data_IF_821001472922
#
_entry.id   IF_821001472922
#
_cell.length_a   1.000
_cell.length_b   1.000
_cell.length_c   1.000
_cell.angle_alpha   90.00
_cell.angle_beta   90.00
_cell.angle_gamma   90.00
#
_symmetry.space_group_name_H-M   'P 1'
#
loop_
_entity.id
_entity.type
_entity.pdbx_description
1 polymer ?
#
# COMPACT_ATOMS: atom_id res chain seq x y z
N UNK A 1 2.59 1.55 26.14
CA UNK A 1 1.83 2.87 25.41
C UNK A 1 1.40 2.03 24.59
N UNK A 2 0.24 1.99 23.55
CA UNK A 2 0.02 1.68 22.32
C UNK A 2 0.18 3.12 21.80
N UNK A 3 1.10 2.90 20.15
CA UNK A 3 1.27 3.99 19.62
C UNK A 3 -0.16 4.38 19.00
N UNK A 4 0.70 6.13 18.07
CA UNK A 4 -0.83 6.58 17.57
C UNK A 4 -0.41 6.97 16.20
N UNK A 5 -1.11 6.18 15.48
CA UNK A 5 -0.61 6.67 13.77
C UNK A 5 -0.74 8.40 13.84
N UNK A 6 0.46 9.19 12.81
CA UNK A 6 0.10 10.45 12.86
C UNK A 6 0.66 10.78 10.75
N UNK A 7 0.03 12.13 10.55
CA UNK A 7 0.41 11.90 9.61
C UNK A 7 1.59 12.21 8.65
N UNK A 8 2.69 11.87 7.82
CA UNK A 8 3.56 11.76 7.00
C UNK A 8 4.13 13.17 7.01
N UNK A 9 3.20 14.53 6.97
CA UNK A 9 3.63 15.23 7.11
C UNK A 9 3.64 16.39 7.63
N UNK A 10 2.88 15.93 9.30
CA UNK A 10 3.12 16.72 10.62
C UNK A 10 4.52 16.88 10.97
N UNK A 11 4.12 18.90 11.27
CA UNK A 11 5.76 19.08 11.70
C UNK A 11 5.90 19.84 10.60
N UNK A 12 6.01 20.06 9.71
CA UNK A 12 6.12 20.47 8.17
C UNK A 12 7.73 19.95 8.01
N UNK A 13 8.41 19.17 8.77
CA UNK A 13 9.68 18.80 7.94
C UNK A 13 9.79 17.62 7.48
N UNK A 14 10.41 17.13 6.43
CA UNK A 14 10.67 16.06 5.20
C UNK A 14 10.76 14.90 6.55
N UNK A 15 11.71 14.70 7.17
CA UNK A 15 12.24 13.64 7.89
C UNK A 15 11.39 13.83 9.73
N UNK A 16 11.17 12.94 10.30
CA UNK A 16 10.26 12.73 11.61
C UNK A 16 11.28 11.38 11.77
N UNK A 17 10.86 11.38 13.53
CA UNK A 17 11.87 10.15 14.24
C UNK A 17 10.81 8.61 13.22
N UNK A 18 9.60 9.35 13.64
CA UNK A 18 8.55 8.16 12.38
C UNK A 18 9.22 7.27 11.45
N UNK A 19 9.35 8.46 10.54
CA UNK A 19 9.79 7.91 9.31
C UNK A 19 11.46 7.36 9.22
N UNK A 20 12.32 7.86 10.22
CA UNK A 20 13.59 7.24 10.30
C UNK A 20 13.32 5.75 10.65
N UNK A 21 12.60 5.81 11.78
CA UNK A 21 12.30 4.16 12.36
C UNK A 21 12.34 3.67 10.76
N UNK A 22 10.72 4.05 10.32
CA UNK A 22 10.17 3.21 9.25
C UNK A 22 11.05 2.42 8.56
N UNK A 23 11.70 3.77 8.02
CA UNK A 23 12.84 3.43 7.13
C UNK A 23 13.91 2.66 7.33
N UNK A 24 14.32 2.68 8.49
CA UNK A 24 15.05 1.37 9.02
C UNK A 24 14.80 -0.27 9.01
N UNK A 25 13.59 -0.07 9.99
CA UNK A 25 13.13 -1.44 9.75
C UNK A 25 12.49 -2.13 8.56
N UNK A 26 11.79 -1.26 7.74
CA UNK A 26 11.87 -1.58 6.46
C UNK A 26 13.38 -2.11 5.83
N UNK A 27 14.38 -1.23 5.59
CA UNK A 27 15.34 -2.00 5.36
C UNK A 27 15.93 -3.43 6.19
N UNK A 28 15.73 -3.34 7.47
CA UNK A 28 15.54 -4.94 7.33
C UNK A 28 14.34 -5.84 7.10
N UNK A 29 13.43 -5.24 6.99
CA UNK A 29 12.34 -6.59 5.93
C UNK A 29 12.74 -6.69 4.60
N UNK A 30 13.15 -5.70 4.01
CA UNK A 30 13.80 -5.68 2.65
C UNK A 30 14.93 -6.89 2.80
N UNK A 31 16.04 -7.03 3.63
CA UNK A 31 17.13 -7.80 4.33
C UNK A 31 16.79 -9.60 3.78
N UNK A 32 15.61 -10.03 4.68
CA UNK A 32 14.97 -11.28 4.87
C UNK A 32 14.96 -11.81 3.17
N UNK A 33 14.69 -13.11 3.43
CA UNK A 33 14.59 -13.81 2.02
C UNK A 33 12.63 -13.82 1.97
N UNK A 34 12.27 -14.01 1.21
CA UNK A 34 10.73 -14.19 0.22
C UNK A 34 10.44 -15.64 1.18
N UNK A 35 11.08 -16.69 1.77
CA UNK A 35 10.71 -17.40 2.51
C UNK A 35 10.02 -16.97 3.39
N UNK A 36 11.01 -15.83 3.91
CA UNK A 36 10.27 -15.27 5.73
C UNK A 36 8.91 -14.60 5.24
N UNK A 37 8.35 -14.77 6.16
CA UNK A 37 7.01 -14.66 6.59
C UNK A 37 6.91 -13.31 6.97
N UNK A 38 7.83 -12.57 7.37
CA UNK A 38 7.92 -11.14 7.98
C UNK A 38 8.47 -10.13 6.91
N UNK A 39 9.39 -10.55 5.86
CA UNK A 39 10.19 -10.03 4.68
C UNK A 39 8.96 -8.98 3.99
N UNK A 40 9.14 -8.00 3.37
CA UNK A 40 8.72 -7.05 2.30
C UNK A 40 8.36 -7.70 1.40
N UNK A 41 8.81 -8.75 0.81
CA UNK A 41 8.32 -9.22 -0.52
C UNK A 41 7.41 -10.26 -0.15
N UNK A 42 7.74 -10.80 1.08
CA UNK A 42 6.21 -12.05 1.45
C UNK A 42 5.14 -11.14 1.52
N UNK A 43 5.16 -10.02 2.44
CA UNK A 43 4.37 -9.46 3.09
C UNK A 43 3.62 -8.65 1.76
N UNK A 44 4.09 -8.09 0.62
CA UNK A 44 3.66 -7.43 -0.49
C UNK A 44 2.77 -8.91 -1.40
N UNK A 45 3.66 -9.57 -0.57
CA UNK A 45 2.96 -11.29 -2.13
C UNK A 45 1.28 -11.34 -1.42
N UNK A 46 1.28 -11.37 -0.02
CA UNK A 46 -0.04 -11.52 0.66
C UNK A 46 -0.69 -10.34 -0.18
N UNK A 47 -1.19 -9.29 -0.15
CA UNK A 47 -1.32 -8.12 -1.15
C UNK A 47 -1.62 -8.31 -2.13
N UNK A 48 -0.98 -9.05 -3.25
CA UNK A 48 -1.02 -9.67 -4.62
C UNK A 48 0.84 -9.57 -5.32
N UNK A 49 1.38 -10.65 -6.01
CA UNK A 49 2.25 -10.74 -6.90
C UNK A 49 1.80 -11.14 -8.46
N UNK A 50 2.95 -10.13 -8.72
CA UNK A 50 3.03 -10.64 -10.74
C UNK A 50 4.50 -11.09 -10.24
N UNK A 51 4.82 -12.62 -10.30
CA UNK A 51 6.00 -12.90 -10.13
C UNK A 51 7.20 -12.48 -11.42
N UNK A 52 6.54 -12.83 -12.54
CA UNK A 52 7.74 -12.32 -13.65
C UNK A 52 7.76 -10.75 -13.99
N UNK A 53 6.57 -9.97 -13.42
CA UNK A 53 6.77 -8.69 -13.40
C UNK A 53 7.81 -8.25 -12.03
N UNK A 54 7.70 -9.11 -10.89
CA UNK A 54 8.85 -8.61 -9.68
C UNK A 54 10.20 -8.73 -10.30
N UNK A 55 10.59 -10.23 -11.21
CA UNK A 55 11.66 -10.60 -12.12
C UNK A 55 12.14 -9.59 -12.77
N UNK A 56 11.88 -9.37 -13.93
CA UNK A 56 11.90 -7.99 -14.37
C UNK A 56 12.03 -6.88 -13.87
N UNK A 57 11.42 -6.75 -12.76
CA UNK A 57 11.87 -5.26 -11.88
C UNK A 57 12.84 -5.48 -11.13
N UNK A 58 13.10 -6.72 -11.16
CA UNK A 58 14.62 -7.04 -9.89
C UNK A 58 14.59 -6.70 -8.45
N UNK A 59 13.33 -7.31 -8.32
CA UNK A 59 12.46 -7.51 -6.84
C UNK A 59 12.59 -8.67 -6.62
N UNK A 60 12.65 -9.95 -7.57
CA UNK A 60 12.82 -11.02 -7.12
C UNK A 60 13.53 -11.37 -7.97
N UNK A 61 14.68 -12.33 -7.56
CA UNK A 61 15.44 -12.82 -8.24
C UNK A 61 14.86 -14.51 -9.09
N UNK A 62 14.95 -15.23 -10.04
CA UNK A 62 14.62 -16.07 -10.54
C UNK A 62 15.23 -17.35 -9.69
N UNK A 63 16.23 -17.30 -9.17
CA UNK A 63 16.54 -18.24 -8.85
C UNK A 63 16.69 -18.18 -6.93
N UNK A 64 15.55 -17.00 -6.72
CA UNK A 64 15.24 -17.12 -5.10
C UNK A 64 14.25 -18.37 -5.24
N UNK A 65 14.77 -19.15 -3.42
CA UNK A 65 14.06 -19.55 -3.38
C UNK A 65 12.42 -18.79 -2.54
N UNK A 66 11.52 -20.20 -2.95
CA UNK A 66 10.17 -19.46 -2.44
C UNK A 66 9.77 -20.50 -1.54
N UNK A 67 8.43 -20.20 -0.65
CA UNK A 67 7.64 -20.70 0.13
C UNK A 67 7.42 -21.83 -0.83
N UNK A 68 7.04 -23.30 0.06
CA UNK A 68 6.04 -24.45 -0.19
C UNK A 68 5.08 -23.22 -1.56
N UNK A 69 4.64 -24.70 -1.94
CA UNK A 69 2.72 -24.22 -2.79
C UNK A 69 2.05 -24.07 -1.84
N UNK A 70 1.78 -25.39 -1.45
CA UNK A 70 0.69 -24.84 -0.37
C UNK A 70 0.39 -23.82 0.45
N UNK A 71 1.90 -23.32 0.66
CA UNK A 71 1.32 -21.94 1.49
C UNK A 71 1.63 -20.47 0.74
N UNK A 72 1.85 -20.52 -0.48
CA UNK A 72 1.74 -19.83 -1.05
C UNK A 72 0.04 -19.48 -2.00
N UNK A 73 -0.29 -20.72 -1.95
CA UNK A 73 -1.98 -20.52 -2.81
C UNK A 73 -2.69 -20.72 -1.51
N UNK A 74 -2.27 -20.23 0.14
CA UNK A 74 -3.01 -20.16 1.05
C UNK A 74 -2.74 -18.67 1.66
N UNK A 75 -1.10 -17.64 1.35
CA UNK A 75 -0.94 -16.72 2.01
C UNK A 75 -0.83 -15.76 0.99
N UNK A 76 -1.03 -15.63 -0.29
CA UNK A 76 -0.69 -15.27 -1.46
C UNK A 76 -1.85 -14.32 -2.19
N UNK A 77 -1.98 -13.88 -2.65
CA UNK A 77 -3.01 -13.07 -3.68
C UNK A 77 -4.35 -13.22 -2.73
N UNK A 78 -4.09 -12.90 -1.42
CA UNK A 78 -5.45 -12.57 -0.71
C UNK A 78 -6.14 -11.59 -0.69
N UNK A 79 -5.44 -10.24 -1.32
CA UNK A 79 -6.03 -8.76 -1.34
C UNK A 79 -7.60 -9.09 -1.54
N UNK A 80 -8.60 -8.15 -0.63
CA UNK A 80 -10.11 -8.20 -1.50
C UNK A 80 -10.07 -6.80 -2.07
N UNK A 81 -10.64 -7.39 -3.32
CA UNK A 81 -11.28 -6.24 -4.34
C UNK A 81 -13.03 -6.96 -5.09
N UNK A 82 -13.49 -5.48 -5.45
CA UNK A 82 -14.42 -5.98 -5.90
C UNK A 82 -15.24 -7.00 -4.84
N UNK A 83 -15.38 -6.30 -3.45
CA UNK A 83 -15.65 -7.02 -2.91
C UNK A 83 -16.08 -6.11 -1.25
N UNK A 84 -17.28 -6.44 -0.75
CA UNK A 84 -17.80 -5.80 0.65
C UNK A 84 -16.62 -6.02 1.65
N UNK A 85 -15.79 -6.92 1.51
CA UNK A 85 -14.60 -7.11 1.95
C UNK A 85 -13.16 -6.53 2.07
N UNK A 86 -13.33 -5.05 1.18
CA UNK A 86 -12.12 -4.71 0.79
C UNK A 86 -11.46 -3.71 1.80
N UNK A 87 -12.52 -3.41 2.48
CA UNK A 87 -12.12 -2.58 4.04
C UNK A 87 -11.79 -3.06 4.89
N UNK A 88 -12.65 -4.57 5.72
CA UNK A 88 -12.56 -5.04 6.45
C UNK A 88 -10.60 -6.03 6.32
N UNK A 89 -10.41 -6.18 5.37
CA UNK A 89 -9.36 -7.06 4.87
C UNK A 89 -8.35 -6.15 4.68
N UNK A 90 -8.43 -5.05 4.05
CA UNK A 90 -7.09 -4.31 4.42
C UNK A 90 -6.67 -3.38 5.54
N UNK A 91 -8.00 -3.25 6.86
CA UNK A 91 -8.14 -3.00 7.78
C UNK A 91 -7.02 -4.10 8.82
N UNK A 92 -6.81 -5.45 8.87
CA UNK A 92 -6.27 -6.22 9.28
C UNK A 92 -4.96 -6.56 8.49
N UNK A 93 -4.96 -6.22 7.39
CA UNK A 93 -3.58 -6.22 6.92
C UNK A 93 -2.56 -5.14 7.01
N UNK A 94 -3.25 -3.99 6.93
CA UNK A 94 -2.27 -2.76 7.78
C UNK A 94 -1.98 -3.36 9.53
N UNK A 95 -3.31 -4.00 9.90
CA UNK A 95 -2.67 -4.10 11.45
C UNK A 95 -1.79 -5.00 11.68
N UNK A 96 -1.40 -6.06 11.12
CA UNK A 96 -0.69 -7.23 10.98
C UNK A 96 0.81 -6.44 10.34
N UNK A 97 0.74 -5.76 9.30
CA UNK A 97 1.85 -4.84 8.61
C UNK A 97 2.80 -3.94 9.82
N UNK A 98 1.41 -2.90 10.99
CA UNK A 98 2.14 -2.50 11.65
C UNK A 98 3.05 -3.56 12.82
N UNK A 99 1.97 -4.53 13.15
CA UNK A 99 2.64 -4.87 14.10
C UNK A 99 4.11 -5.56 13.86
N UNK A 100 4.50 -6.27 12.70
CA UNK A 100 5.56 -6.60 12.58
C UNK A 100 6.91 -5.29 12.07
N UNK A 101 6.27 -4.19 11.52
CA UNK A 101 7.12 -2.72 11.30
C UNK A 101 7.69 -2.86 12.93
N UNK A 102 6.39 -2.24 13.77
CA UNK A 102 6.75 -1.79 15.09
C UNK A 102 7.65 -2.96 15.93
N UNK A 103 7.64 -3.75 16.19
CA UNK A 103 8.17 -4.83 16.56
C UNK A 103 10.03 -4.99 15.87
N UNK A 104 10.35 -5.13 14.85
CA UNK A 104 11.28 -5.03 14.01
C UNK A 104 12.13 -3.57 14.50
N UNK A 105 10.72 -1.90 14.72
CA UNK A 105 11.27 -0.85 15.29
C UNK A 105 12.08 -0.92 16.70
N UNK A 106 11.36 -2.09 17.48
CA UNK A 106 11.51 -2.19 18.56
C UNK A 106 13.09 -2.67 18.83
N UNK A 107 13.39 -3.99 17.90
CA UNK A 107 14.84 -4.87 18.32
C UNK A 107 15.63 -3.88 17.75
N UNK A 108 15.72 -2.96 16.83
CA UNK A 108 16.31 -2.37 16.60
C UNK A 108 16.79 -1.01 17.45
N UNK A 109 16.06 -0.78 18.75
CA UNK A 109 16.48 0.53 19.52
C UNK A 109 15.24 1.42 19.41
N UNK A 110 14.81 1.54 18.67
CA UNK A 110 13.59 2.51 18.00
C UNK A 110 12.47 2.93 19.55
N UNK A 111 11.57 3.69 19.29
CA UNK A 111 10.85 4.37 19.73
C UNK A 111 9.41 3.03 20.56
N UNK A 112 9.37 2.52 21.45
CA UNK A 112 8.25 1.60 21.78
C UNK A 112 6.52 1.78 21.80
N UNK A 113 6.37 3.47 21.50
CA UNK A 113 5.53 3.99 20.42
C UNK A 113 5.34 3.84 19.33
N UNK A 114 5.89 3.73 18.46
CA UNK A 114 5.82 3.87 16.57
C UNK A 114 4.79 3.34 16.68
N UNK A 115 4.26 3.91 15.91
CA UNK A 115 2.61 3.78 14.69
C UNK A 115 3.23 3.64 13.24
N UNK A 116 2.62 3.13 12.40
CA UNK A 116 2.25 3.26 11.32
C UNK A 116 1.82 4.78 11.16
N UNK A 117 2.77 5.85 9.86
CA UNK A 117 2.00 6.83 9.48
C UNK A 117 1.42 7.02 8.51
N UNK A 118 -0.05 7.52 8.23
CA UNK A 118 -1.13 7.79 7.35
C UNK A 118 -0.94 8.86 6.58
N UNK A 119 -1.25 8.89 5.03
CA UNK A 119 -0.91 10.11 4.25
C UNK A 119 -2.15 10.34 3.76
N UNK A 120 -2.68 11.87 4.36
CA UNK A 120 -3.88 12.44 4.39
C UNK A 120 -3.77 13.18 2.64
N UNK A 121 -3.80 12.49 1.47
CA UNK A 121 -3.74 13.06 0.05
C UNK A 121 -5.04 13.80 -0.06
N UNK A 122 -5.97 14.31 0.59
CA UNK A 122 -6.91 14.64 0.64
C UNK A 122 -7.44 15.80 1.56
N UNK A 123 -6.17 16.19 2.11
CA UNK A 123 -6.51 17.21 3.08
C UNK A 123 -6.54 18.72 2.27
N UNK A 124 -7.63 19.08 1.99
CA UNK A 124 -7.80 20.34 1.34
C UNK A 124 -7.52 21.71 2.00
N UNK A 125 -6.95 21.62 3.74
CA UNK A 125 -6.01 22.91 3.70
C UNK A 125 -4.64 23.03 3.53
N UNK A 126 -4.38 21.43 2.77
CA UNK A 126 -2.96 21.86 2.56
C UNK A 126 -2.77 21.58 1.01
N UNK A 127 -2.32 22.71 0.11
CA UNK A 127 -2.08 22.62 -1.16
C UNK A 127 -1.07 21.57 -1.52
N UNK A 128 -0.35 21.19 -0.52
CA UNK A 128 0.57 20.10 -0.65
C UNK A 128 0.66 18.64 -0.36
N UNK A 129 -0.80 18.66 0.39
CA UNK A 129 -0.78 17.08 0.52
C UNK A 129 -0.91 16.23 -0.29
N UNK A 130 -1.38 16.16 -2.07
CA UNK A 130 -1.12 15.63 -2.66
C UNK A 130 0.11 15.47 -3.30
N UNK A 131 1.24 15.97 -2.70
CA UNK A 131 2.84 15.92 -3.32
C UNK A 131 2.96 14.33 -2.39
N UNK A 132 3.68 13.43 -3.01
CA UNK A 132 4.34 12.01 -2.95
C UNK A 132 5.41 12.42 -1.39
N UNK A 133 4.85 12.14 -0.42
CA UNK A 133 5.89 13.11 1.01
C UNK A 133 7.55 12.93 0.76
N UNK A 134 8.11 14.10 1.11
CA UNK A 134 9.16 13.76 0.44
C UNK A 134 10.43 12.73 0.93
N UNK A 135 9.97 11.96 2.27
CA UNK A 135 10.78 11.32 2.61
C UNK A 135 10.86 10.12 2.17
N UNK A 136 9.48 9.68 1.09
CA UNK A 136 9.34 8.73 -0.01
C UNK A 136 10.39 8.73 -1.43
N UNK A 137 10.31 9.70 -1.55
CA UNK A 137 11.21 10.37 -2.77
C UNK A 137 13.15 10.23 -2.59
N UNK A 138 13.14 10.96 -1.43
CA UNK A 138 14.95 10.89 -1.10
C UNK A 138 15.70 9.75 -1.21
N UNK A 139 16.90 9.39 -1.78
CA UNK A 139 17.57 8.49 -1.63
C UNK A 139 18.42 7.75 -0.40
N UNK A 140 18.20 9.05 0.54
CA UNK A 140 19.46 8.97 2.06
C UNK A 140 18.26 9.34 2.81
N UNK A 141 18.58 8.53 4.11
CA UNK A 141 17.87 9.03 5.39
C UNK A 141 19.22 10.54 6.00
N UNK A 142 18.65 11.09 7.39
CA UNK A 142 19.27 12.22 7.18
C UNK A 142 20.80 12.35 7.75
N UNK A 143 21.13 11.12 7.95
CA UNK A 143 22.75 10.40 8.36
C UNK A 143 23.27 10.22 7.58
N UNK A 144 22.88 10.27 6.28
CA UNK A 144 23.61 9.65 5.04
C UNK A 144 23.20 8.73 4.77
N UNK A 145 22.81 7.74 5.81
CA UNK A 145 22.32 6.35 5.41
C UNK A 145 21.17 5.73 4.19
N UNK A 146 21.53 5.02 3.32
CA UNK A 146 19.89 4.76 2.65
C UNK A 146 18.92 4.68 3.28
N UNK A 147 18.00 5.07 2.29
CA UNK A 147 16.29 4.99 2.77
C UNK A 147 15.56 4.10 2.01
N UNK A 148 15.15 3.31 3.03
CA UNK A 148 14.59 2.15 1.73
C UNK A 148 12.77 2.42 2.09
N UNK A 149 12.43 3.67 2.15
CA UNK A 149 11.13 4.77 1.59
C UNK A 149 11.12 4.64 0.11
N UNK A 150 11.91 5.06 0.07
CA UNK A 150 12.38 5.15 -1.67
C UNK A 150 12.64 4.36 -2.54
N UNK A 151 13.25 2.94 -2.21
CA UNK A 151 13.52 1.62 -2.89
C UNK A 151 11.49 1.64 -3.90
N UNK A 152 10.25 1.81 -3.65
CA UNK A 152 9.34 1.68 -3.87
C UNK A 152 9.47 2.40 -5.55
N UNK A 153 8.54 2.06 -6.29
CA UNK A 153 8.76 1.99 -7.67
C UNK A 153 7.61 2.86 -7.95
N UNK A 154 7.70 3.91 -8.48
CA UNK A 154 6.71 4.62 -8.58
C UNK A 154 6.36 5.87 -10.20
N UNK A 155 7.29 4.98 -10.87
CA UNK A 155 7.43 5.50 -12.39
C UNK A 155 7.50 6.99 -12.07
N UNK A 156 8.40 8.16 -11.74
CA UNK A 156 8.30 9.17 -11.61
C UNK A 156 7.29 9.92 -10.99
N UNK A 157 6.25 9.34 -10.19
CA UNK A 157 5.29 10.33 -10.00
C UNK A 157 5.84 11.14 -8.82
N UNK A 158 5.52 12.13 -8.55
CA UNK A 158 5.92 12.77 -7.61
C UNK A 158 4.38 13.28 -6.83
N UNK A 159 3.07 13.42 -7.32
CA UNK A 159 1.90 14.21 -7.04
C UNK A 159 0.93 13.58 -7.33
N UNK A 160 0.06 13.23 -6.90
CA UNK A 160 -1.10 12.68 -7.44
C UNK A 160 -2.01 13.71 -8.24
N UNK A 161 -3.00 13.10 -9.45
CA UNK A 161 -3.45 13.63 -9.58
C UNK A 161 -3.45 13.16 -11.14
N UNK A 162 -4.59 13.59 -11.79
CA UNK A 162 -5.58 12.74 -13.13
C UNK A 162 -4.14 12.42 -14.17
N UNK A 163 -4.12 11.17 -14.90
CA UNK A 163 -3.09 11.17 -15.68
C UNK A 163 -3.65 10.90 -17.10
N UNK A 164 -2.72 11.40 -18.15
CA UNK A 164 -3.79 11.00 -19.53
C UNK A 164 -4.08 9.68 -19.63
N UNK A 165 -3.68 8.27 -19.41
CA UNK A 165 -5.03 7.20 -19.09
C UNK A 165 -5.92 7.32 -18.28
N UNK A 166 -6.09 8.25 -17.11
CA UNK A 166 -6.95 8.37 -16.33
C UNK A 166 -7.01 9.99 -15.70
N UNK A 167 -8.07 10.36 -16.63
CA UNK A 167 -8.55 11.42 -16.82
C UNK A 167 -9.24 12.49 -15.20
N UNK A 168 -9.34 11.68 -14.28
CA UNK A 168 -10.34 11.50 -13.58
C UNK A 168 -9.16 12.10 -12.11
N UNK A 169 -9.74 12.35 -11.04
CA UNK A 169 -8.98 12.83 -10.05
C UNK A 169 -9.84 12.48 -9.02
N UNK A 170 -9.26 12.64 -7.94
CA UNK A 170 -9.42 11.54 -6.49
C UNK A 170 -10.40 12.73 -5.61
N UNK A 171 -11.33 12.57 -5.15
CA UNK A 171 -12.33 13.05 -4.57
C UNK A 171 -12.51 12.14 -2.76
N UNK A 172 -13.20 13.16 -2.09
CA UNK A 172 -13.95 12.95 -0.75
C UNK A 172 -15.35 12.00 -0.88
N UNK A 173 -15.83 11.84 -2.45
CA UNK A 173 -17.60 11.56 -2.75
C UNK A 173 -17.99 10.36 -2.28
N UNK A 174 -16.91 9.31 -2.05
CA UNK A 174 -17.24 8.23 -1.08
C UNK A 174 -18.17 8.52 0.49
N UNK A 175 -17.84 9.58 1.15
CA UNK A 175 -18.28 9.62 2.02
C UNK A 175 -19.72 10.48 2.26
N UNK A 176 -20.42 10.24 1.11
CA UNK A 176 -21.92 10.57 1.08
C UNK A 176 -22.60 9.33 0.90
N UNK A 177 -22.02 8.44 0.98
CA UNK A 177 -22.41 6.70 0.69
C UNK A 177 -22.68 6.23 2.22
N UNK A 178 -23.77 6.23 2.74
CA UNK A 178 -24.35 6.07 3.87
C UNK A 178 -24.76 4.56 4.57
N UNK A 179 -24.79 3.69 3.60
CA UNK A 179 -24.75 2.68 3.53
C UNK A 179 -23.40 1.36 3.25
N UNK A 180 -22.95 0.29 3.94
CA UNK A 180 -21.82 -0.08 3.53
C UNK A 180 -21.92 -1.22 2.48
N UNK A 181 -23.27 -1.76 1.81
CA UNK A 181 -23.19 -2.86 1.38
C UNK A 181 -23.90 -2.49 0.02
N UNK A 182 -23.64 -2.67 -0.88
CA UNK A 182 -24.39 -2.71 -2.65
C UNK A 182 -25.79 -3.75 -2.66
N UNK A 183 -26.89 -3.06 -3.00
CA UNK A 183 -27.59 -4.06 -3.77
C UNK A 183 -27.47 -3.92 -5.50
N UNK A 184 -27.93 -5.19 -5.94
CA UNK A 184 -27.50 -5.47 -7.23
C UNK A 184 -27.60 -4.29 -7.69
N UNK A 185 -26.75 -3.96 -8.84
CA UNK A 185 -26.85 -2.22 -9.39
C UNK A 185 -26.89 -0.99 -8.84
N UNK A 186 -26.70 -1.34 -7.60
CA UNK A 186 -26.17 -0.29 -7.06
C UNK A 186 -24.82 0.54 -6.83
N UNK A 187 -24.65 1.74 -6.60
CA UNK A 187 -23.26 1.55 -5.50
C UNK A 187 -23.59 2.38 -4.09
N UNK A 188 -22.89 1.96 -2.91
CA UNK A 188 -22.65 2.03 -1.55
C UNK A 188 -20.95 2.15 -1.25
N UNK A 189 -21.08 2.38 -0.24
CA UNK A 189 -19.60 2.84 0.58
C UNK A 189 -19.06 1.62 0.07
N UNK A 190 -19.01 0.55 0.99
CA UNK A 190 -17.92 -0.76 0.81
C UNK A 190 -18.53 -1.58 -0.46
N UNK A 191 -19.35 -1.62 -0.97
CA UNK A 191 -19.30 -2.57 -2.52
C UNK A 191 -20.51 -3.80 -2.52
N UNK A 192 -20.50 -4.86 -3.25
CA UNK A 192 -21.29 -5.59 -2.90
C UNK A 192 -21.29 -6.81 -1.96
N UNK A 193 -22.61 -7.39 -1.78
CA UNK A 193 -22.38 -8.82 -0.99
C UNK A 193 -21.68 -10.24 -1.59
N UNK A 194 -20.53 -9.87 -1.46
CA UNK A 194 -19.97 -11.53 -2.01
C UNK A 194 -19.44 -12.54 -0.81
N UNK A 195 -18.72 -13.58 -1.76
CA UNK A 195 -17.34 -14.19 -1.10
C UNK A 195 -15.97 -13.38 -0.96
N UNK A 196 -15.37 -14.18 -0.22
CA UNK A 196 -13.75 -13.65 -0.50
C UNK A 196 -13.17 -13.85 -2.13
N UNK A 197 -12.87 -12.76 -2.95
CA UNK A 197 -12.15 -12.86 -3.81
C UNK A 197 -11.21 -11.78 -3.93
N UNK A 198 -10.16 -12.51 -4.59
CA UNK A 198 -8.87 -11.26 -4.80
C UNK A 198 -9.55 -10.04 -6.04
N UNK A 199 -10.02 -10.75 -7.35
CA UNK A 199 -10.86 -10.25 -8.28
C UNK A 199 -12.27 -10.10 -8.70
N UNK A 200 -12.48 -9.62 -7.73
CA UNK A 200 -14.38 -9.05 -7.49
C UNK A 200 -14.87 -8.56 -8.49
N UNK A 201 -16.12 -8.20 -8.63
CA UNK A 201 -16.51 -7.23 -9.59
C UNK A 201 -17.43 -6.64 -8.88
N UNK A 202 -18.10 -6.07 -7.60
CA UNK A 202 -18.93 -5.56 -6.95
C UNK A 202 -18.38 -4.15 -6.26
N UNK A 203 -17.38 -3.53 -6.74
CA UNK A 203 -16.52 -2.82 -6.44
C UNK A 203 -17.56 -1.49 -5.73
N UNK A 204 -16.69 -1.15 -4.22
CA UNK A 204 -17.21 0.00 -3.18
C UNK A 204 -17.25 1.24 -3.97
N UNK A 205 -17.99 2.30 -2.95
CA UNK A 205 -17.49 3.98 -3.54
C UNK A 205 -16.05 4.03 -3.19
N UNK A 206 -15.81 3.69 -2.02
CA UNK A 206 -14.07 3.91 -0.68
C UNK A 206 -12.75 3.45 -2.07
N UNK A 207 -13.57 1.67 -2.50
CA UNK A 207 -12.45 1.34 -3.43
C UNK A 207 -12.34 1.96 -4.92
N UNK A 208 -13.79 2.86 -5.25
CA UNK A 208 -13.45 3.27 -6.47
C UNK A 208 -12.69 4.43 -6.49
N UNK A 209 -13.25 5.15 -5.69
CA UNK A 209 -12.53 6.67 -5.83
C UNK A 209 -12.52 7.19 -4.28
N UNK A 210 -11.31 7.39 -3.74
CA UNK A 210 -10.14 7.79 -3.90
C UNK A 210 -9.09 6.35 -4.05
N UNK A 211 -9.53 5.72 -3.64
CA UNK A 211 -8.75 3.73 -3.57
C UNK A 211 -7.63 3.39 -5.02
N UNK A 212 -8.26 3.19 -5.93
CA UNK A 212 -7.90 2.44 -6.89
C UNK A 212 -7.45 3.91 -7.55
N UNK A 213 -7.99 4.85 -7.92
CA UNK A 213 -6.98 6.05 -8.35
C UNK A 213 -5.80 6.21 -7.80
N UNK A 214 -5.60 6.23 -6.53
CA UNK A 214 -4.23 6.56 -6.23
C UNK A 214 -3.57 5.66 -6.28
N UNK A 215 -3.77 4.15 -6.34
CA UNK A 215 -2.93 3.07 -6.97
C UNK A 215 -2.39 3.21 -8.41
N UNK A 216 -3.27 3.71 -8.96
CA UNK A 216 -2.71 4.62 -10.22
C UNK A 216 -1.34 5.34 -10.73
N UNK A 217 -2.09 6.59 -9.27
CA UNK A 217 -1.68 7.71 -9.58
C UNK A 217 -0.32 7.63 -8.63
N UNK A 218 0.34 6.69 -7.88
CA UNK A 218 1.63 6.11 -6.90
C UNK A 218 2.44 6.08 -8.03
N UNK A 219 2.19 5.16 -9.48
CA UNK A 219 3.21 4.74 -10.37
C UNK A 219 2.72 2.85 -10.35
N UNK A 220 1.10 2.46 -9.88
CA UNK A 220 0.95 1.14 -10.10
C UNK A 220 1.00 1.01 -11.86
N UNK A 221 1.68 0.45 -12.84
CA UNK A 221 1.12 0.13 -14.05
C UNK A 221 -0.09 -0.68 -14.25
N UNK A 222 -1.18 -0.30 -14.95
CA UNK A 222 -1.80 -1.70 -15.82
C UNK A 222 -1.25 -2.26 -16.52
N UNK A 223 -0.63 -3.00 -17.09
CA UNK A 223 -0.67 -3.91 -18.42
C UNK A 223 -1.99 -3.92 -19.58
N UNK A 224 -1.86 -3.74 -21.13
CA UNK A 224 -2.55 -2.83 -21.16
C UNK A 224 -3.94 -3.58 -21.29
N UNK A 225 -4.66 -2.43 -21.27
CA UNK A 225 -6.36 -2.69 -21.87
C UNK A 225 -6.57 -3.68 -21.89
N UNK A 226 -7.25 -4.44 -20.48
CA UNK A 226 -9.02 -5.13 -20.58
C UNK A 226 -9.52 -4.45 -19.06
N UNK A 227 -10.66 -4.44 -19.76
CA UNK A 227 -11.71 -3.99 -19.28
C UNK A 227 -11.70 -3.84 -17.44
N UNK A 228 -10.96 -4.23 -17.22
CA UNK A 228 -11.12 -4.46 -15.23
C UNK A 228 -9.51 -3.92 -14.76
N UNK A 229 -10.13 -3.40 -13.78
CA UNK A 229 -8.76 -2.44 -13.02
C UNK A 229 -8.16 -2.89 -12.12
N UNK A 230 -7.99 -4.25 -12.41
CA UNK A 230 -7.41 -5.04 -10.91
C UNK A 230 -6.29 -5.38 -11.35
N UNK A 231 -5.62 -5.32 -12.39
CA UNK A 231 -4.62 -6.05 -12.84
C UNK A 231 -3.31 -6.09 -12.41
N UNK A 232 -2.71 -5.02 -11.26
CA UNK A 232 -1.74 -4.73 -10.63
C UNK A 232 -1.31 -3.73 -9.42
N UNK A 233 -1.87 -4.62 -8.60
CA UNK A 233 -1.61 -4.27 -7.31
C UNK A 233 -0.28 -5.50 -6.67
N UNK A 234 0.95 -5.48 -7.65
CA UNK A 234 1.73 -6.01 -7.49
C UNK A 234 3.12 -4.83 -7.52
N UNK A 235 3.19 -3.48 -7.18
CA UNK A 235 4.15 -2.82 -7.52
C UNK A 235 4.29 -1.79 -6.43
N UNK A 236 4.96 -2.53 -5.17
CA UNK A 236 4.89 -1.44 -3.65
C UNK A 236 6.52 -0.22 -4.50
#
# INVERSE_FOLDING_TARGET
MTGIRRDVNQGGTVWNETLIWYSKAVGHLYSLPITDRTSWRYLAAIHGINKSGWISAGVLSAKDPLPPTSETEEMWDQCQHGTWYFLPWHRGYLAAFEAIVAKTVKELGGPADWALPYWNYLNSSNQAARNIPQAFLEEKLPDGSPNFLAKARRNGSKRLGPTPDIPRDITLGCQDYHRFTSAPGTLEYGGGITAFSHDGSDTGAIESNPHNLVHIMVGGLQEPYVSHPVRSYGRL
#
